data_IF_579410053637
#
_entry.id   IF_579410053637
#
_cell.length_a   1.000
_cell.length_b   1.000
_cell.length_c   1.000
_cell.angle_alpha   90.00
_cell.angle_beta   90.00
_cell.angle_gamma   90.00
#
_symmetry.space_group_name_H-M   'P 1'
#
loop_
_entity.id
_entity.type
_entity.pdbx_description
1 polymer ?
#
# COMPACT_ATOMS: atom_id res chain seq x y z
N UNK A 1 1.98 6.02 21.25
CA UNK A 1 0.73 6.54 21.14
C UNK A 1 -0.03 5.51 22.36
N UNK A 2 -0.64 6.44 22.88
CA UNK A 2 -1.95 5.74 24.07
C UNK A 2 -2.57 4.40 23.61
N UNK A 3 -3.06 3.42 23.70
CA UNK A 3 -3.63 2.54 23.15
C UNK A 3 -5.31 3.20 22.68
N UNK A 4 -5.40 4.09 23.62
CA UNK A 4 -6.62 4.30 22.72
C UNK A 4 -6.85 5.26 21.44
N UNK A 5 -5.26 6.15 21.67
CA UNK A 5 -5.51 7.31 20.45
C UNK A 5 -5.31 5.61 19.31
N UNK A 6 -4.12 4.78 19.14
CA UNK A 6 -4.21 4.09 17.95
C UNK A 6 -5.26 3.15 17.69
N UNK A 7 -6.51 3.29 18.70
CA UNK A 7 -7.69 1.89 18.09
C UNK A 7 -8.82 3.72 17.47
N UNK A 8 -8.57 4.83 17.71
CA UNK A 8 -9.16 6.02 17.09
C UNK A 8 -8.77 6.17 15.25
N UNK A 9 -7.64 5.91 15.62
CA UNK A 9 -6.90 6.35 14.22
C UNK A 9 -7.33 5.19 13.37
N UNK A 10 -7.43 3.79 13.90
CA UNK A 10 -8.13 2.86 13.03
C UNK A 10 -9.10 3.29 12.70
N UNK A 11 -10.31 3.56 13.56
CA UNK A 11 -11.44 3.67 13.26
C UNK A 11 -11.76 4.64 12.10
N UNK A 12 -11.13 5.68 12.24
CA UNK A 12 -10.85 6.65 11.65
C UNK A 12 -10.14 6.48 9.89
N UNK A 13 -9.46 5.61 9.97
CA UNK A 13 -8.90 5.00 8.71
C UNK A 13 -9.89 3.93 8.04
N UNK A 14 -10.50 3.41 8.77
CA UNK A 14 -11.40 2.45 8.20
C UNK A 14 -12.88 3.17 7.80
N UNK A 15 -13.52 4.39 8.78
CA UNK A 15 -14.36 5.27 8.13
C UNK A 15 -14.05 6.04 6.77
N UNK A 16 -12.69 6.40 6.67
CA UNK A 16 -12.72 6.96 5.63
C UNK A 16 -12.59 6.25 4.38
N UNK A 17 -11.60 4.77 4.39
CA UNK A 17 -11.55 3.94 3.02
C UNK A 17 -12.72 3.77 2.91
N UNK A 18 -14.08 3.29 3.91
CA UNK A 18 -15.15 2.78 3.84
C UNK A 18 -15.94 3.83 3.11
N UNK A 19 -15.57 4.90 3.45
CA UNK A 19 -16.38 6.23 2.56
C UNK A 19 -16.16 6.05 0.92
N UNK A 20 -14.97 6.23 0.78
CA UNK A 20 -14.01 5.99 -0.69
C UNK A 20 -14.76 4.87 -1.40
N UNK A 21 -14.64 3.66 -0.86
CA UNK A 21 -15.28 2.80 -1.13
C UNK A 21 -16.41 2.56 -2.01
N UNK A 22 -17.65 3.60 -1.17
CA UNK A 22 -18.80 3.44 -1.34
C UNK A 22 -19.17 4.67 -2.33
N UNK A 23 -18.82 5.58 -2.16
CA UNK A 23 -18.65 6.87 -3.30
C UNK A 23 -17.47 6.71 -5.06
N UNK A 24 -16.32 5.79 -4.27
CA UNK A 24 -15.84 6.41 -5.94
C UNK A 24 -14.66 7.39 -5.85
N UNK A 25 -14.72 8.33 -5.17
CA UNK A 25 -14.55 9.65 -4.22
C UNK A 25 -13.42 9.44 -3.64
N UNK A 26 -12.10 9.59 -4.01
CA UNK A 26 -11.11 10.27 -2.71
C UNK A 26 -11.15 11.50 -2.63
N UNK A 27 -12.23 12.06 -1.51
CA UNK A 27 -11.92 13.10 -1.20
C UNK A 27 -10.51 13.42 -0.84
N UNK A 28 -9.84 14.09 -1.98
CA UNK A 28 -8.25 14.29 -2.23
C UNK A 28 -7.07 14.24 -0.52
N UNK A 29 -6.48 13.18 -0.85
CA UNK A 29 -5.08 13.41 0.23
C UNK A 29 -4.24 12.50 -0.38
N UNK A 30 -3.76 12.12 -1.45
CA UNK A 30 -3.16 11.39 -2.19
C UNK A 30 -2.46 11.81 -3.48
N UNK A 31 -2.63 13.34 -4.03
CA UNK A 31 -2.26 13.75 -5.22
C UNK A 31 -1.13 14.22 -4.71
N UNK A 32 0.02 14.22 -5.41
CA UNK A 32 0.91 15.69 -5.46
C UNK A 32 0.71 16.87 -6.07
N UNK A 33 0.72 18.13 -5.19
CA UNK A 33 0.24 19.45 -5.76
C UNK A 33 -1.14 20.21 -5.56
N UNK A 34 -1.97 19.44 -5.17
CA UNK A 34 -3.47 19.94 -5.55
C UNK A 34 -4.32 19.20 -4.51
N UNK A 35 -4.14 19.79 -2.90
CA UNK A 35 -4.84 19.66 -1.81
C UNK A 35 -6.25 20.81 -1.61
N UNK A 36 -7.38 20.60 -1.61
CA UNK A 36 -8.65 21.03 -1.03
C UNK A 36 -8.74 22.94 -1.83
N UNK A 37 -8.84 22.79 -2.50
CA UNK A 37 -9.51 23.96 -3.17
C UNK A 37 -11.09 23.72 -3.13
N UNK A 38 -11.60 24.24 -2.79
CA UNK A 38 -13.26 24.37 -2.32
C UNK A 38 -13.93 24.33 -3.66
N UNK A 39 -13.50 24.39 -4.60
CA UNK A 39 -14.47 23.78 -5.91
C UNK A 39 -14.21 22.96 -6.84
N UNK A 40 -15.68 22.46 -6.26
CA UNK A 40 -16.29 20.86 -6.54
C UNK A 40 -16.16 20.15 -7.81
N UNK A 41 -15.95 21.22 -8.76
CA UNK A 41 -15.51 21.23 -10.16
C UNK A 41 -14.31 20.45 -10.77
N UNK A 42 -13.32 20.28 -10.47
CA UNK A 42 -12.17 20.40 -10.73
C UNK A 42 -11.37 19.02 -10.60
N UNK A 43 -11.88 18.35 -9.73
CA UNK A 43 -11.02 17.33 -8.80
C UNK A 43 -10.63 16.17 -10.08
N UNK A 44 -9.58 15.61 -10.24
CA UNK A 44 -9.49 13.98 -11.74
C UNK A 44 -10.13 13.51 -10.86
N UNK A 45 -10.00 12.36 -12.06
CA UNK A 45 -11.15 11.06 -11.95
C UNK A 45 -9.60 10.24 -11.53
N UNK A 46 -10.96 8.92 -11.09
CA UNK A 46 -9.94 7.99 -9.88
C UNK A 46 -9.03 7.46 -11.29
N UNK A 47 -9.23 7.10 -12.36
CA UNK A 47 -8.45 6.68 -13.53
C UNK A 47 -7.16 8.15 -13.70
N UNK A 48 -7.87 9.30 -13.80
CA UNK A 48 -6.77 9.91 -14.12
C UNK A 48 -5.33 10.40 -13.12
N UNK A 49 -6.36 10.22 -12.01
CA UNK A 49 -5.08 9.96 -10.21
C UNK A 49 -4.23 8.87 -10.13
N UNK A 50 -4.86 7.92 -10.97
CA UNK A 50 -4.15 6.59 -10.80
C UNK A 50 -2.90 6.67 -12.10
N UNK A 51 -3.25 7.70 -12.74
CA UNK A 51 -1.89 7.69 -14.08
C UNK A 51 -0.79 8.61 -13.48
N UNK A 52 -1.48 9.49 -12.31
CA UNK A 52 -0.51 10.46 -12.01
C UNK A 52 0.53 9.79 -10.86
N UNK A 53 -0.54 8.99 -10.47
CA UNK A 53 0.34 8.05 -9.15
C UNK A 53 1.36 7.49 -10.28
N UNK A 54 1.25 7.46 -11.18
CA UNK A 54 2.40 5.93 -12.35
C UNK A 54 1.92 4.87 -12.97
N UNK A 55 0.55 4.86 -12.92
CA UNK A 55 0.12 3.58 -13.64
C UNK A 55 -0.42 3.52 -15.00
N UNK A 56 0.47 2.56 -15.43
CA UNK A 56 0.27 2.68 -17.19
C UNK A 56 -1.42 2.49 -17.54
N UNK A 57 -1.50 3.34 -18.87
CA UNK A 57 -2.79 3.18 -19.46
C UNK A 57 -3.27 1.49 -19.83
N UNK A 58 -2.47 0.72 -20.27
CA UNK A 58 -2.20 -0.40 -20.59
C UNK A 58 -3.03 -1.27 -19.27
N UNK A 59 -1.86 -1.25 -18.39
CA UNK A 59 -2.46 -1.76 -16.67
C UNK A 59 -3.18 -1.59 -16.49
N UNK A 60 -4.18 -0.36 -16.83
CA UNK A 60 -5.81 0.28 -15.86
C UNK A 60 -6.70 -0.56 -16.87
N UNK A 61 -6.50 -0.51 -18.32
CA UNK A 61 -7.67 -0.84 -19.11
C UNK A 61 -7.56 -2.85 -19.07
N UNK A 62 -6.45 -3.37 -18.57
CA UNK A 62 -6.64 -4.73 -18.16
C UNK A 62 -7.02 -5.45 -17.24
N UNK A 63 -7.59 -4.41 -16.14
CA UNK A 63 -8.25 -4.40 -14.38
C UNK A 63 -9.67 -3.87 -14.85
N UNK A 64 -10.11 -4.89 -13.50
CA UNK A 64 -12.55 -3.79 -13.70
C UNK A 64 -11.89 -2.27 -13.56
N UNK A 65 -12.45 -1.73 -14.19
CA UNK A 65 -12.75 -0.45 -13.66
C UNK A 65 -12.86 0.01 -12.23
N UNK A 66 -13.93 -0.70 -11.39
CA UNK A 66 -14.02 -0.39 -10.22
C UNK A 66 -13.12 0.01 -9.38
N UNK A 67 -12.19 -1.19 -9.58
CA UNK A 67 -10.98 -1.40 -8.51
C UNK A 67 -10.20 -0.19 -8.58
N UNK A 68 -9.85 1.19 -9.70
CA UNK A 68 -9.21 1.74 -9.62
C UNK A 68 -10.13 2.91 -8.82
N UNK A 69 -9.20 3.22 -7.55
CA UNK A 69 -10.06 4.16 -6.96
C UNK A 69 -9.22 5.53 -6.70
N UNK A 70 -7.87 5.43 -7.50
CA UNK A 70 -7.09 6.77 -7.69
C UNK A 70 -6.27 6.49 -5.84
N UNK A 71 -6.12 5.81 -5.35
CA UNK A 71 -5.36 5.78 -4.07
C UNK A 71 -4.24 5.07 -4.26
N UNK A 72 -3.06 5.80 -3.74
CA UNK A 72 -1.65 5.13 -3.15
C UNK A 72 -1.01 6.13 -3.45
N UNK A 73 0.55 5.41 -3.46
CA UNK A 73 1.82 7.02 -3.89
C UNK A 73 2.88 6.34 -4.44
N UNK A 74 2.24 5.26 -5.50
CA UNK A 74 3.13 4.49 -6.38
C UNK A 74 2.81 3.18 -7.17
N UNK A 75 3.75 2.45 -7.72
CA UNK A 75 3.25 1.48 -9.03
C UNK A 75 4.01 0.34 -7.98
N UNK A 76 3.69 -0.70 -7.07
CA UNK A 76 4.67 -1.59 -6.75
C UNK A 76 4.44 -2.60 -7.67
N UNK A 77 3.65 -3.27 -8.30
CA UNK A 77 3.33 -3.92 -9.33
C UNK A 77 4.25 -3.80 -10.69
N UNK A 78 4.79 -2.45 -10.96
CA UNK A 78 5.32 -2.42 -11.83
C UNK A 78 7.09 -2.93 -12.21
N UNK A 79 7.61 -2.57 -10.53
CA UNK A 79 8.91 -3.13 -10.39
C UNK A 79 9.27 -4.74 -9.18
N UNK A 80 7.67 -5.37 -9.44
CA UNK A 80 8.32 -6.54 -8.45
C UNK A 80 8.48 -7.50 -8.96
N UNK A 81 8.76 -7.49 -10.70
CA UNK A 81 9.06 -8.97 -11.60
C UNK A 81 8.06 -10.08 -11.24
N UNK A 82 7.11 -9.94 -11.63
CA UNK A 82 6.07 -10.56 -10.63
C UNK A 82 6.17 -12.31 -12.00
N UNK A 83 5.89 -13.20 -11.56
CA UNK A 83 6.14 -14.10 -12.48
C UNK A 83 4.84 -15.32 -12.40
N UNK A 84 4.70 -16.21 -13.66
CA UNK A 84 4.16 -17.10 -13.34
C UNK A 84 4.09 -18.27 -12.71
N UNK A 85 3.15 -18.41 -11.92
CA UNK A 85 2.56 -19.01 -10.79
C UNK A 85 2.99 -18.79 -9.61
N UNK A 86 3.44 -17.50 -9.43
CA UNK A 86 3.94 -17.09 -7.64
C UNK A 86 2.59 -16.81 -7.05
N UNK A 87 2.57 -16.89 -5.74
CA UNK A 87 2.10 -16.40 -4.51
C UNK A 87 1.95 -15.35 -4.29
N UNK A 88 1.51 -14.35 -4.82
CA UNK A 88 1.53 -13.08 -4.46
C UNK A 88 0.65 -12.22 -3.01
N UNK A 89 0.74 -11.44 -2.07
CA UNK A 89 0.47 -11.11 -1.10
C UNK A 89 0.14 -9.69 -1.11
N UNK A 90 -0.56 -9.03 -1.36
CA UNK A 90 -1.48 -7.44 -1.03
C UNK A 90 -1.96 -7.31 0.15
N UNK A 91 -1.13 -6.10 0.58
CA UNK A 91 -1.59 -5.65 2.06
C UNK A 91 -2.07 -4.57 1.73
N UNK A 92 -3.25 -4.02 2.30
CA UNK A 92 -4.30 -3.24 2.38
C UNK A 92 -4.54 -3.18 0.73
N UNK A 93 -5.24 -4.20 0.25
CA UNK A 93 -5.25 -4.67 -1.07
C UNK A 93 -6.50 -3.40 -1.66
N UNK A 94 -7.34 -2.73 -1.03
CA UNK A 94 -8.73 -1.74 -1.34
C UNK A 94 -9.27 -2.80 -1.91
N UNK A 95 -10.14 -2.11 -3.15
CA UNK A 95 -10.74 -2.13 -4.19
C UNK A 95 -10.08 -3.09 -5.26
N UNK A 96 -8.61 -3.60 -4.78
CA UNK A 96 -7.98 -4.56 -5.76
C UNK A 96 -6.70 -4.43 -7.23
N UNK A 97 -6.57 -2.88 -7.31
CA UNK A 97 -5.93 -2.47 -8.50
C UNK A 97 -4.67 -3.34 -8.75
N UNK A 98 -3.38 -3.23 -7.16
CA UNK A 98 -2.40 -3.78 -7.57
C UNK A 98 -2.91 -5.47 -7.40
N UNK A 99 -3.89 -5.65 -6.61
CA UNK A 99 -4.20 -7.28 -6.78
C UNK A 99 -4.58 -7.88 -8.43
N UNK A 100 -5.39 -7.23 -9.01
CA UNK A 100 -5.50 -7.67 -10.61
C UNK A 100 -4.29 -7.54 -11.27
N UNK A 101 -3.74 -6.62 -11.12
CA UNK A 101 -2.23 -6.36 -12.16
C UNK A 101 -1.53 -7.80 -12.07
N UNK A 102 -1.88 -8.11 -10.07
CA UNK A 102 -1.05 -9.53 -10.06
C UNK A 102 -1.66 -10.42 -10.49
N UNK A 103 -2.85 -10.45 -10.51
CA UNK A 103 -3.64 -11.97 -11.00
C UNK A 103 -3.22 -12.22 -12.20
N UNK A 104 -3.22 -11.14 -13.15
CA UNK A 104 -2.47 -11.72 -14.28
C UNK A 104 -1.44 -12.07 -14.69
N UNK A 105 -0.57 -11.49 -13.81
CA UNK A 105 0.77 -11.53 -14.31
C UNK A 105 1.35 -12.74 -13.81
N UNK A 106 0.36 -13.34 -12.51
CA UNK A 106 1.22 -14.54 -12.17
C UNK A 106 0.10 -16.29 -13.07
N UNK A 107 -0.80 -15.70 -13.65
CA UNK A 107 -1.72 -16.67 -14.44
C UNK A 107 -2.21 -17.35 -13.39
N UNK A 108 -3.00 -18.52 -14.66
CA UNK A 108 -3.63 -19.54 -13.84
C UNK A 108 -3.15 -20.53 -12.87
N UNK A 109 -1.93 -20.85 -12.91
CA UNK A 109 -0.95 -21.44 -11.80
C UNK A 109 -0.95 -21.02 -10.94
N UNK A 110 -0.76 -19.39 -10.36
CA UNK A 110 -0.37 -18.61 -9.80
C UNK A 110 -1.34 -18.13 -8.84
N UNK A 111 -1.30 -17.40 -7.51
CA UNK A 111 -2.52 -17.10 -6.62
C UNK A 111 -1.73 -15.55 -5.94
N UNK A 112 -3.34 -14.59 -5.89
CA UNK A 112 -2.83 -13.83 -5.20
C UNK A 112 -3.76 -13.40 -4.01
N UNK A 113 -3.57 -13.34 -3.24
CA UNK A 113 -4.15 -12.63 -1.38
C UNK A 113 -4.37 -11.38 -1.27
N UNK A 114 -5.42 -10.85 -1.49
CA UNK A 114 -5.85 -9.62 -0.93
C UNK A 114 -5.91 -9.48 0.14
N UNK A 115 -5.48 -8.40 1.22
CA UNK A 115 -5.81 -8.49 2.67
C UNK A 115 -5.83 -6.94 2.72
N UNK A 116 -7.62 -6.37 3.28
CA UNK A 116 -7.32 -5.20 3.75
C UNK A 116 -8.48 -5.71 5.19
N UNK A 117 -8.47 -4.24 6.33
CA UNK A 117 -9.43 -4.32 7.34
C UNK A 117 -10.50 -3.68 6.73
N UNK A 118 -10.89 -3.04 5.91
CA UNK A 118 -11.99 -2.24 5.44
C UNK A 118 -13.53 -3.75 4.62
N UNK A 119 -14.34 -3.53 5.06
CA UNK A 119 -15.59 -4.58 5.23
C UNK A 119 -15.73 -4.22 3.33
N UNK A 120 -16.05 -2.89 3.19
CA UNK A 120 -16.24 -2.15 2.13
C UNK A 120 -15.69 -2.31 0.98
N UNK A 121 -13.92 -2.20 0.85
CA UNK A 121 -13.20 -2.19 0.50
C UNK A 121 -13.30 -3.60 -0.18
N UNK A 122 -13.09 -4.67 0.63
CA UNK A 122 -13.26 -6.27 0.40
C UNK A 122 -14.34 -6.89 -0.54
N UNK A 123 -15.59 -6.27 0.08
CA UNK A 123 -16.86 -5.97 -1.08
C UNK A 123 -16.59 -5.86 -1.65
N UNK A 124 -16.27 -4.74 -2.10
CA UNK A 124 -16.05 -4.06 -3.67
C UNK A 124 -14.78 -5.16 -4.41
N UNK A 125 -13.92 -4.92 -3.68
CA UNK A 125 -12.64 -6.21 -4.61
C UNK A 125 -13.16 -7.66 -4.62
N UNK A 126 -13.92 -8.07 -4.44
CA UNK A 126 -15.17 -9.41 -3.96
C UNK A 126 -15.65 -9.39 -5.74
N UNK A 127 -17.17 -8.48 -5.66
CA UNK A 127 -17.74 -7.93 -6.51
C UNK A 127 -16.55 -7.66 -8.25
N UNK A 128 -15.85 -7.16 -8.15
CA UNK A 128 -14.68 -7.17 -9.24
C UNK A 128 -13.89 -7.95 -9.53
N UNK A 129 -13.63 -8.98 -8.50
CA UNK A 129 -12.98 -10.04 -8.79
C UNK A 129 -14.65 -11.10 -9.38
N UNK A 130 -15.52 -11.08 -9.09
CA UNK A 130 -16.90 -12.55 -9.36
C UNK A 130 -17.23 -11.74 -10.97
N UNK A 131 -17.30 -10.23 -11.27
CA UNK A 131 -17.80 -9.99 -12.37
C UNK A 131 -16.99 -10.29 -13.45
N UNK A 132 -15.23 -10.32 -13.37
CA UNK A 132 -14.79 -10.41 -14.10
C UNK A 132 -13.54 -11.33 -14.04
N UNK A 133 -14.61 -12.59 -13.31
CA UNK A 133 -13.93 -14.08 -13.52
C UNK A 133 -12.51 -14.64 -13.36
N UNK A 134 -11.95 -13.96 -12.16
CA UNK A 134 -11.10 -13.72 -11.53
C UNK A 134 -11.09 -15.47 -10.37
N UNK A 135 -10.16 -16.53 -10.80
CA UNK A 135 -10.24 -17.41 -10.27
C UNK A 135 -9.25 -17.74 -9.18
N UNK A 136 -7.82 -16.96 -9.31
CA UNK A 136 -6.98 -17.05 -8.86
C UNK A 136 -6.48 -16.07 -7.86
N UNK A 137 -7.68 -14.88 -7.31
CA UNK A 137 -8.08 -14.07 -6.23
C UNK A 137 -8.67 -14.72 -5.13
N UNK A 138 -7.68 -14.58 -3.96
CA UNK A 138 -8.64 -14.74 -2.37
C UNK A 138 -8.55 -13.26 -1.92
N UNK A 139 -9.35 -12.90 -1.44
CA UNK A 139 -9.22 -11.94 -0.52
C UNK A 139 -9.97 -11.84 1.02
N UNK A 140 -8.99 -11.51 2.15
CA UNK A 140 -9.23 -11.94 3.37
C UNK A 140 -9.40 -10.24 4.25
N UNK A 141 -10.42 -10.75 4.78
CA UNK A 141 -10.22 -9.78 6.04
C UNK A 141 -8.86 -9.76 7.05
N UNK A 142 -8.73 -9.18 7.20
CA UNK A 142 -7.00 -8.40 8.23
C UNK A 142 -7.03 -7.32 8.34
N UNK A 143 -6.40 -7.24 9.86
CA UNK A 143 -5.32 -6.19 10.39
C UNK A 143 -4.15 -6.60 10.42
N UNK A 144 -3.18 -6.21 9.67
CA UNK A 144 -1.65 -6.20 9.37
C UNK A 144 -0.98 -5.50 10.60
N UNK A 145 -1.29 -5.25 11.64
CA UNK A 145 -0.85 -5.20 12.44
C UNK A 145 -0.85 -6.01 13.77
N UNK A 146 -2.30 -6.76 13.91
CA UNK A 146 -1.98 -7.95 14.40
C UNK A 146 -2.32 -9.26 14.05
N UNK A 147 -1.60 -9.07 12.98
CA UNK A 147 -0.94 -10.50 12.35
C UNK A 147 -1.23 -10.55 10.74
N UNK A 148 -0.47 -11.09 9.88
CA UNK A 148 -1.25 -11.24 8.56
C UNK A 148 -1.70 -13.12 8.79
N UNK A 149 -3.01 -12.55 8.11
CA UNK A 149 -3.58 -13.74 7.89
C UNK A 149 -2.80 -14.95 7.11
N UNK A 150 -2.30 -15.38 7.00
CA UNK A 150 -1.25 -16.05 6.06
C UNK A 150 0.18 -16.81 6.42
N UNK A 151 -0.30 -18.00 6.00
CA UNK A 151 0.74 -19.05 6.83
C UNK A 151 2.19 -18.44 6.12
N UNK A 152 3.14 -18.83 7.15
CA UNK A 152 4.79 -18.98 7.48
C UNK A 152 5.17 -19.51 5.85
N UNK A 153 6.15 -18.98 5.21
CA UNK A 153 7.13 -19.34 4.15
C UNK A 153 5.83 -19.62 2.74
N UNK A 154 4.85 -19.06 3.29
CA UNK A 154 3.99 -19.13 1.66
C UNK A 154 4.30 -18.18 0.56
N UNK A 155 4.41 -16.98 0.39
CA UNK A 155 4.21 -15.96 -0.03
C UNK A 155 5.81 -15.95 -0.98
N UNK A 156 5.84 -15.70 -2.18
CA UNK A 156 6.94 -15.35 -3.20
C UNK A 156 7.49 -13.95 -3.25
N UNK A 157 6.04 -13.43 -3.03
CA UNK A 157 6.03 -11.76 -3.13
C UNK A 157 5.02 -11.12 -2.34
N UNK A 158 5.72 -10.01 -1.11
CA UNK A 158 4.08 -9.44 -0.93
C UNK A 158 4.64 -7.62 -1.28
N UNK A 159 3.44 -7.26 -1.92
CA UNK A 159 3.44 -5.60 -2.08
C UNK A 159 2.92 -5.16 -1.12
N UNK A 160 2.97 -3.90 -0.92
CA UNK A 160 1.97 -2.91 -0.28
C UNK A 160 2.28 -1.56 -1.44
N UNK A 161 1.18 -1.02 -1.01
CA UNK A 161 0.65 0.73 -1.44
C UNK A 161 0.16 1.72 -0.68
N UNK A 162 1.07 2.55 0.35
CA UNK A 162 0.76 3.77 1.10
C UNK A 162 -0.19 3.32 2.47
N UNK A 163 0.31 1.94 2.81
CA UNK A 163 -0.60 1.28 3.66
C UNK A 163 0.10 1.26 5.13
N UNK A 164 1.48 0.58 4.92
CA UNK A 164 2.68 0.81 6.38
C UNK A 164 2.58 1.79 7.19
N UNK A 165 2.85 3.23 6.29
CA UNK A 165 2.41 4.14 6.98
C UNK A 165 1.20 4.32 8.18
N UNK A 166 0.49 3.55 8.00
CA UNK A 166 -1.07 3.75 8.45
C UNK A 166 -0.79 2.88 9.94
N UNK A 167 0.53 2.17 9.99
CA UNK A 167 0.48 1.01 11.16
C UNK A 167 1.11 1.72 11.98
N UNK A 168 0.90 1.82 13.77
CA UNK A 168 1.60 2.46 14.67
C UNK A 168 3.14 1.74 14.86
N UNK A 169 3.09 0.17 14.75
CA UNK A 169 4.57 -0.52 14.98
C UNK A 169 5.00 -0.98 13.32
N UNK A 170 5.95 -0.41 12.70
CA UNK A 170 6.06 -0.58 11.52
C UNK A 170 7.45 -1.92 11.48
N UNK A 171 7.91 -1.71 12.48
CA UNK A 171 8.82 -2.89 12.72
C UNK A 171 7.94 -4.31 13.23
N UNK A 172 7.10 -4.51 13.62
CA UNK A 172 6.00 -5.60 13.84
C UNK A 172 5.84 -5.83 12.64
N UNK A 173 5.20 -4.94 11.88
CA UNK A 173 4.40 -4.78 10.74
C UNK A 173 5.65 -5.98 9.47
N UNK A 174 6.70 -5.27 9.68
CA UNK A 174 7.69 -5.99 8.26
C UNK A 174 7.60 -7.38 9.24
N UNK A 175 8.14 -7.51 10.30
CA UNK A 175 8.43 -9.01 10.96
C UNK A 175 7.25 -10.01 10.40
N UNK A 176 6.17 -9.81 10.44
CA UNK A 176 5.05 -10.65 10.08
C UNK A 176 5.13 -10.59 8.72
N UNK A 177 5.70 -9.64 7.92
CA UNK A 177 5.85 -9.82 6.36
C UNK A 177 6.71 -10.46 6.21
N UNK A 178 8.06 -10.80 7.73
CA UNK A 178 9.19 -11.98 7.23
C UNK A 178 8.84 -12.83 6.94
N UNK A 179 7.99 -13.05 8.29
CA UNK A 179 7.53 -14.67 8.67
C UNK A 179 6.72 -14.87 7.35
N UNK A 180 5.66 -14.71 6.75
CA UNK A 180 4.96 -15.19 5.62
C UNK A 180 5.44 -15.29 3.70
N UNK A 181 7.01 -14.35 4.07
CA UNK A 181 7.65 -14.46 2.84
C UNK A 181 8.49 -16.07 2.48
N UNK A 182 8.87 -16.67 1.69
CA UNK A 182 9.43 -18.04 1.08
C UNK A 182 10.92 -17.82 1.94
N UNK A 183 11.30 -18.75 2.79
CA UNK A 183 12.59 -18.58 3.23
C UNK A 183 14.05 -18.12 1.83
N UNK A 184 14.41 -19.20 0.80
CA UNK A 184 14.94 -18.80 -0.05
C UNK A 184 14.91 -17.83 -1.12
N UNK A 185 13.44 -17.63 -1.32
CA UNK A 185 12.93 -16.53 -2.81
C UNK A 185 12.35 -15.60 -2.21
N UNK A 186 11.80 -15.22 -1.03
CA UNK A 186 10.57 -14.51 -0.47
C UNK A 186 11.04 -12.88 -0.67
N UNK A 187 10.10 -11.67 -1.31
CA UNK A 187 10.72 -10.94 -1.69
C UNK A 187 9.67 -9.86 -1.40
N UNK A 188 9.74 -9.03 -1.28
CA UNK A 188 8.62 -7.73 -0.68
C UNK A 188 9.18 -6.21 -1.41
N UNK A 189 8.14 -5.68 -2.17
CA UNK A 189 8.10 -4.32 -3.13
C UNK A 189 7.00 -3.70 -2.37
N UNK A 190 7.74 -2.43 -1.61
CA UNK A 190 6.38 -1.67 -0.99
C UNK A 190 6.39 0.10 -1.36
N UNK A 191 5.21 0.43 -1.93
CA UNK A 191 5.31 1.78 -2.16
C UNK A 191 4.76 2.04 -1.08
N UNK A 192 5.93 3.42 -0.10
CA UNK A 192 5.44 4.07 0.60
C UNK A 192 5.96 5.49 1.13
N UNK A 193 5.46 6.44 1.62
CA UNK A 193 5.71 7.97 1.88
C UNK A 193 6.75 7.98 3.08
N UNK A 194 8.29 8.48 3.00
CA UNK A 194 8.71 9.13 3.57
C UNK A 194 8.97 10.71 3.93
N UNK A 195 9.40 11.43 4.91
CA UNK A 195 9.80 12.82 5.38
C UNK A 195 11.13 12.97 5.50
N UNK A 196 11.04 14.43 5.67
CA UNK A 196 12.49 14.42 5.41
C UNK A 196 12.89 14.68 7.61
N UNK A 197 11.50 15.17 7.90
CA UNK A 197 11.59 14.77 9.71
C UNK A 197 10.03 14.59 10.27
N UNK A 198 10.29 13.60 11.74
CA UNK A 198 9.27 13.33 12.19
C UNK A 198 8.80 14.10 13.00
N UNK A 199 7.27 13.97 12.88
CA UNK A 199 6.66 14.51 14.00
C UNK A 199 6.26 14.45 15.39
N UNK A 200 6.07 14.86 16.31
CA UNK A 200 6.10 14.69 17.74
C UNK A 200 5.01 13.54 17.73
N UNK A 201 4.46 12.73 18.52
CA UNK A 201 3.52 11.58 18.64
C UNK A 201 2.36 12.76 19.14
N UNK A 202 2.75 13.82 20.42
CA UNK A 202 1.23 14.90 20.55
C UNK A 202 1.24 15.64 19.29
N UNK A 203 1.37 15.47 18.33
CA UNK A 203 1.33 16.59 16.87
C UNK A 203 0.47 15.98 16.05
N UNK A 204 0.23 14.45 16.53
CA UNK A 204 -0.29 13.69 15.07
C UNK A 204 -1.80 14.30 15.01
N UNK A 205 -1.67 14.25 13.71
CA UNK A 205 -3.69 14.57 13.32
C UNK A 205 -4.05 13.67 12.41
N UNK A 206 -5.45 13.10 12.80
CA UNK A 206 -5.68 12.15 12.49
C UNK A 206 -6.14 11.96 11.04
N UNK A 207 -6.60 12.68 10.72
CA UNK A 207 -7.03 12.98 9.17
C UNK A 207 -5.55 13.14 8.16
N UNK A 208 -4.27 13.60 8.63
CA UNK A 208 -3.25 13.61 8.29
C UNK A 208 -2.52 12.17 8.17
N UNK A 209 -2.77 11.47 9.33
CA UNK A 209 -2.73 10.16 9.54
C UNK A 209 -2.88 9.25 8.70
N UNK A 210 -4.24 9.36 8.41
CA UNK A 210 -5.14 8.50 7.07
C UNK A 210 -4.90 9.03 5.84
N UNK A 211 -4.17 10.22 5.60
CA UNK A 211 -3.29 10.18 4.52
C UNK A 211 -1.84 9.78 4.07
N UNK A 212 -1.04 8.83 5.19
CA UNK A 212 0.12 8.19 5.32
C UNK A 212 1.27 9.38 5.40
N UNK A 213 0.65 10.65 5.54
CA UNK A 213 1.61 11.69 5.76
C UNK A 213 2.28 12.03 7.56
N UNK A 214 1.30 11.55 8.21
CA UNK A 214 1.66 11.61 9.99
C UNK A 214 2.48 10.69 10.12
N UNK A 215 2.03 9.57 9.47
CA UNK A 215 2.79 8.02 10.11
C UNK A 215 4.04 8.08 9.49
N UNK A 216 4.34 8.93 8.23
CA UNK A 216 5.92 8.75 7.41
C UNK A 216 6.90 8.93 8.64
N UNK A 217 7.35 7.99 8.64
CA UNK A 217 9.17 8.14 8.79
C UNK A 217 10.05 9.00 7.93
N UNK A 218 11.26 9.04 8.69
CA UNK A 218 12.07 9.61 7.82
C UNK A 218 12.72 8.21 6.75
N UNK A 219 13.42 8.65 5.97
CA UNK A 219 14.21 7.59 5.13
C UNK A 219 14.47 6.60 5.80
N UNK A 220 15.45 7.25 6.65
CA UNK A 220 16.64 6.28 7.34
C UNK A 220 15.70 5.72 7.81
N UNK A 221 14.97 5.77 8.98
CA UNK A 221 14.12 5.47 10.32
C UNK A 221 13.29 4.46 9.60
N UNK A 222 13.00 4.61 8.14
CA UNK A 222 12.22 3.53 7.58
C UNK A 222 12.50 2.61 7.20
N UNK A 223 13.73 2.71 6.46
CA UNK A 223 14.61 1.54 5.74
C UNK A 223 15.08 0.79 6.98
N UNK A 224 15.63 1.05 8.28
CA UNK A 224 15.76 0.70 9.51
C UNK A 224 15.00 -0.10 10.12
N UNK A 225 13.67 0.09 10.39
CA UNK A 225 12.51 -0.26 10.27
C UNK A 225 12.76 -1.81 9.65
N UNK A 226 12.56 -1.74 8.59
CA UNK A 226 12.95 -2.96 7.46
C UNK A 226 13.99 -3.74 7.89
N UNK A 227 15.12 -3.44 8.02
CA UNK A 227 16.11 -4.07 8.41
C UNK A 227 16.29 -4.81 9.80
N UNK A 228 15.40 -4.17 10.98
CA UNK A 228 15.62 -4.53 12.04
C UNK A 228 14.44 -5.48 12.10
N UNK A 229 13.18 -5.99 10.88
CA UNK A 229 12.62 -6.93 10.79
C UNK A 229 13.69 -8.24 10.50
N UNK A 230 14.57 -8.37 9.59
CA UNK A 230 15.40 -9.77 9.62
C UNK A 230 15.77 -9.19 8.27
N UNK A 231 15.30 -8.54 7.19
CA UNK A 231 15.50 -8.13 5.63
C UNK A 231 16.21 -7.73 5.56
N UNK A 232 16.98 -8.15 3.97
CA UNK A 232 18.67 -8.41 3.36
C UNK A 232 18.28 -7.13 2.23
N UNK A 233 19.67 -7.22 1.40
CA UNK A 233 19.22 -6.73 0.41
C UNK A 233 18.42 -5.37 0.08
N UNK A 234 18.28 -4.27 1.30
CA UNK A 234 17.01 -3.71 1.00
C UNK A 234 17.16 -2.28 0.36
N UNK A 235 16.72 -2.13 -0.82
CA UNK A 235 17.16 -0.98 -1.92
C UNK A 235 15.77 -0.15 -2.52
N UNK A 236 16.44 1.21 -2.48
CA UNK A 236 15.62 2.14 -2.76
C UNK A 236 15.29 2.22 -4.22
N UNK A 237 14.46 1.74 -4.99
CA UNK A 237 13.92 1.47 -6.92
C UNK A 237 13.74 2.71 -7.50
N UNK A 238 13.00 3.16 -6.70
CA UNK A 238 12.48 4.80 -7.26
C UNK A 238 12.62 6.00 -5.79
N UNK A 239 12.75 6.81 -5.98
CA UNK A 239 12.09 8.61 -5.17
C UNK A 239 11.63 9.47 -5.75
N UNK A 240 10.64 9.79 -5.08
CA UNK A 240 9.61 11.00 -6.11
C UNK A 240 9.44 12.20 -4.96
N UNK A 241 9.47 13.06 -5.01
CA UNK A 241 8.75 13.88 -4.67
C UNK A 241 7.36 13.92 -4.61
N UNK A 242 6.89 13.68 -3.70
CA UNK A 242 5.26 13.38 -3.09
C UNK A 242 4.49 14.83 -2.91
N UNK A 243 4.83 15.90 -2.05
CA UNK A 243 3.83 17.18 -2.11
C UNK A 243 5.15 18.45 -1.64
N UNK A 244 4.61 18.99 -2.58
CA UNK A 244 5.70 20.40 -2.20
C UNK A 244 5.01 20.89 -1.14
N UNK A 245 6.47 21.62 -0.65
CA UNK A 245 6.09 22.56 0.81
C UNK A 245 5.15 23.41 0.92
N UNK A 246 4.06 24.09 0.00
CA UNK A 246 3.04 24.58 0.11
C UNK A 246 2.08 24.20 0.61
N UNK A 247 1.98 22.94 0.77
CA UNK A 247 0.98 21.70 1.02
C UNK A 247 0.86 21.25 2.61
N UNK A 248 2.14 20.82 3.31
CA UNK A 248 2.27 20.98 4.45
C UNK A 248 2.35 21.97 5.40
N UNK A 249 1.22 22.23 6.19
CA UNK A 249 1.48 23.24 7.34
C UNK A 249 2.72 23.14 8.10
N UNK A 250 3.36 21.98 8.02
CA UNK A 250 4.30 21.78 9.19
C UNK A 250 5.72 22.02 7.98
N UNK A 251 5.82 22.12 6.66
CA UNK A 251 6.85 22.51 5.78
C UNK A 251 7.24 21.19 5.66
N UNK A 252 7.19 19.97 6.15
CA UNK A 252 7.86 18.88 5.85
C UNK A 252 8.14 18.54 3.91
N UNK A 253 9.24 18.27 3.72
CA UNK A 253 9.14 17.51 2.25
C UNK A 253 8.87 15.83 2.81
N UNK A 254 7.97 15.63 1.55
CA UNK A 254 7.22 14.23 1.78
C UNK A 254 7.68 13.80 0.35
N UNK A 255 8.40 12.67 0.29
CA UNK A 255 8.46 11.46 -1.08
C UNK A 255 8.19 10.59 -1.00
N UNK A 256 7.87 9.46 -1.99
CA UNK A 256 7.25 8.40 -2.34
C UNK A 256 8.50 8.02 -2.70
N UNK A 257 8.52 6.45 -1.60
CA UNK A 257 9.56 5.53 -1.75
C UNK A 257 9.40 4.41 -2.84
N UNK A 258 9.73 3.71 -3.87
CA UNK A 258 9.54 2.37 -3.50
C UNK A 258 10.54 1.54 -3.68
N UNK A 259 10.31 0.58 -2.56
CA UNK A 259 11.92 -0.24 -1.84
C UNK A 259 11.27 -2.10 -2.07
N UNK A 260 12.62 -2.03 -2.13
CA UNK A 260 12.49 -4.01 -2.97
C UNK A 260 13.43 -4.34 -1.24
N UNK A 261 13.03 -5.21 -0.85
CA UNK A 261 13.88 -5.98 -0.12
C UNK A 261 13.57 -7.83 -0.12
N UNK A 262 14.81 -8.18 0.32
CA UNK A 262 14.51 -9.74 0.46
C UNK A 262 14.78 -10.34 1.83
N UNK A 263 13.93 -11.65 2.31
CA UNK A 263 14.21 -12.62 3.30
C UNK A 263 15.17 -12.78 3.59
N UNK A 264 15.90 -13.68 2.27
CA UNK A 264 17.38 -14.01 3.09
C UNK A 264 18.39 -13.59 1.66
N UNK A 265 19.70 -13.24 2.40
CA UNK A 265 20.84 -13.15 1.16
C UNK A 265 21.05 -13.70 0.58
N UNK A 266 21.27 -13.19 -0.87
CA UNK A 266 22.06 -13.97 -2.13
C UNK A 266 22.90 -14.75 -1.51
N UNK A 267 22.24 -16.31 -1.82
CA UNK A 267 23.62 -17.01 -1.87
C UNK A 267 24.53 -17.10 -2.96
N UNK A 268 25.64 -16.55 -2.96
CA UNK A 268 26.40 -17.17 -4.16
C UNK A 268 26.95 -17.92 -4.73
N UNK A 269 25.91 -18.69 -5.38
CA UNK A 269 26.24 -20.20 -5.95
C UNK A 269 27.67 -20.19 -7.04
#
# INVERSE_FOLDING_TARGET
>A
MMQGQEQYIKEKVKERYGKIALTGNSDCCCMPGECCSDDSNNHPSSIESAKLIGYDATDIDSIPEASVLGVGCGVPTKFAGIREGEVVVDLGSGAGIDVFLSANKVGKSGKVIGIDMTDEMLQKARNNANDNGYTNVQLVKGDIERGIPVEDNTADLVISNCVINLTADKVSTFKEIHRILKNDSGRMLISDLVTDREISKDSVDPDKWCSCIDGALTKENYLDSIRKAGFKNVEVIEEKAYIDDQVDNEKRKISSLIIKAEKSGYKDS
#
